data_IF_834944823930
#
_entry.id   IF_834944823930
#
_cell.length_a   1.000
_cell.length_b   1.000
_cell.length_c   1.000
_cell.angle_alpha   90.00
_cell.angle_beta   90.00
_cell.angle_gamma   90.00
#
_symmetry.space_group_name_H-M   'P 1'
#
loop_
_entity.id
_entity.type
_entity.pdbx_description
1 polymer ?
#
# COMPACT_ATOMS: atom_id res chain seq x y z
N UNK A 1 33.28 -0.44 10.36
CA UNK A 1 32.36 -0.76 9.43
C UNK A 1 33.11 0.07 7.98
N UNK A 2 33.46 -0.70 7.27
CA UNK A 2 34.43 -0.35 5.99
C UNK A 2 33.72 0.54 5.09
N UNK A 3 34.35 1.09 4.64
CA UNK A 3 34.36 2.57 3.92
C UNK A 3 33.59 2.03 2.02
N UNK A 4 34.02 0.70 2.05
CA UNK A 4 33.58 0.03 0.68
C UNK A 4 32.14 -0.42 1.03
N UNK A 5 32.17 -0.75 2.06
CA UNK A 5 30.69 -1.44 2.69
C UNK A 5 29.54 -0.28 2.77
N UNK A 6 29.98 0.69 3.15
CA UNK A 6 29.24 2.45 2.71
C UNK A 6 29.11 3.12 1.83
N UNK A 7 29.83 2.77 0.62
CA UNK A 7 29.87 3.20 -0.84
C UNK A 7 28.77 2.23 -1.78
N UNK A 8 29.06 0.80 -1.15
CA UNK A 8 27.89 -0.19 -1.52
C UNK A 8 26.34 0.52 -1.19
N UNK A 9 26.25 0.48 -0.11
CA UNK A 9 25.07 0.73 0.15
C UNK A 9 24.28 2.50 -0.13
N UNK A 10 25.67 3.61 -0.28
CA UNK A 10 25.07 4.70 -0.81
C UNK A 10 24.76 4.28 -2.70
N UNK A 11 25.26 3.61 -2.69
CA UNK A 11 25.27 3.39 -4.30
C UNK A 11 23.96 2.60 -4.83
N UNK A 12 23.68 1.60 -4.04
CA UNK A 12 22.21 0.99 -4.00
C UNK A 12 21.38 1.85 -3.73
N UNK A 13 21.22 2.61 -2.62
CA UNK A 13 20.31 3.75 -2.47
C UNK A 13 20.15 4.71 -3.90
N UNK A 14 21.00 5.23 -3.87
CA UNK A 14 21.15 6.08 -5.25
C UNK A 14 20.32 5.54 -6.22
N UNK A 15 21.05 4.43 -7.03
CA UNK A 15 20.70 3.63 -7.83
C UNK A 15 19.04 3.33 -7.78
N UNK A 16 18.58 2.90 -6.71
CA UNK A 16 17.26 2.85 -6.46
C UNK A 16 16.46 3.67 -6.14
N UNK A 17 16.78 5.18 -5.92
CA UNK A 17 16.39 5.90 -6.09
C UNK A 17 15.77 6.59 -7.21
N UNK A 18 17.25 6.30 -8.19
CA UNK A 18 17.21 7.05 -9.39
C UNK A 18 16.00 6.37 -10.42
N UNK A 19 15.49 4.76 -10.19
CA UNK A 19 14.92 4.08 -10.58
C UNK A 19 12.92 3.96 -10.03
N UNK A 20 13.15 4.93 -9.45
CA UNK A 20 11.35 4.87 -8.53
C UNK A 20 10.85 5.60 -9.48
N UNK A 21 9.78 5.11 -10.07
CA UNK A 21 8.68 6.09 -10.40
C UNK A 21 7.55 5.82 -9.56
N UNK A 22 6.63 6.89 -9.45
CA UNK A 22 5.43 6.88 -9.36
C UNK A 22 4.23 7.02 -10.08
N UNK A 23 3.37 6.00 -9.87
CA UNK A 23 1.93 6.18 -10.66
C UNK A 23 0.77 6.47 -9.57
N UNK A 24 -0.36 7.13 -9.83
CA UNK A 24 -1.78 7.20 -9.41
C UNK A 24 -2.09 6.76 -10.13
N UNK A 25 -2.97 5.51 -10.00
CA UNK A 25 -3.81 4.59 -10.20
C UNK A 25 -5.48 5.16 -10.15
N UNK A 26 -6.06 4.79 -10.84
CA UNK A 26 -8.05 5.26 -10.39
C UNK A 26 -8.68 3.61 -10.44
N UNK A 27 -8.75 3.30 -9.02
CA UNK A 27 -10.19 2.04 -9.13
C UNK A 27 -11.15 2.39 -8.50
N UNK A 28 -12.25 1.38 -8.71
CA UNK A 28 -13.17 1.53 -7.67
C UNK A 28 -12.88 1.60 -6.19
N UNK A 29 -13.74 3.02 -5.84
CA UNK A 29 -13.77 2.70 -3.96
C UNK A 29 -14.85 1.71 -3.48
N UNK A 30 -13.91 0.25 -3.55
CA UNK A 30 -14.92 -0.81 -3.07
C UNK A 30 -14.13 -2.24 -2.68
N UNK A 31 -14.44 -2.41 -1.64
CA UNK A 31 -14.03 -4.23 -1.41
C UNK A 31 -13.52 -4.67 -2.85
N UNK A 32 -12.07 -4.90 -2.22
CA UNK A 32 -11.17 -6.12 -3.56
C UNK A 32 -10.71 -5.61 -4.74
N UNK A 33 -11.07 -3.97 -4.55
CA UNK A 33 -10.62 -3.12 -6.19
C UNK A 33 -9.17 -3.29 -5.75
N UNK A 34 -8.47 -3.01 -4.79
CA UNK A 34 -6.80 -2.63 -4.33
C UNK A 34 -6.21 -4.39 -4.81
N UNK A 35 -6.72 -5.11 -4.14
CA UNK A 35 -6.20 -6.38 -4.35
C UNK A 35 -6.33 -7.30 -6.00
N UNK A 36 -7.44 -6.01 -6.76
CA UNK A 36 -7.85 -7.01 -7.87
C UNK A 36 -6.47 -6.11 -8.88
N UNK A 37 -6.50 -4.80 -8.68
CA UNK A 37 -4.89 -3.82 -8.71
C UNK A 37 -3.79 -4.42 -8.64
N UNK A 38 -3.14 -5.01 -7.40
CA UNK A 38 -2.11 -5.17 -7.11
C UNK A 38 -1.82 -6.92 -7.98
N UNK A 39 -3.40 -7.80 -7.92
CA UNK A 39 -3.02 -8.70 -9.00
C UNK A 39 -2.62 -8.56 -10.32
N UNK A 40 -3.13 -7.32 -11.11
CA UNK A 40 -3.09 -7.78 -12.70
C UNK A 40 -1.53 -6.92 -12.46
N UNK A 41 -0.38 -6.81 -11.74
CA UNK A 41 0.51 -6.21 -11.84
C UNK A 41 1.56 -7.39 -12.24
N UNK A 42 2.30 -7.72 -12.96
CA UNK A 42 3.22 -8.19 -13.06
C UNK A 42 4.46 -8.67 -12.00
N UNK A 43 4.78 -10.14 -11.66
CA UNK A 43 5.09 -10.51 -10.60
C UNK A 43 6.68 -9.97 -10.05
N UNK A 44 7.08 -9.22 -11.61
CA UNK A 44 8.73 -8.62 -11.69
C UNK A 44 8.71 -7.38 -10.74
N UNK A 45 7.50 -6.81 -10.84
CA UNK A 45 7.56 -5.95 -9.93
C UNK A 45 7.55 -5.50 -8.96
N UNK A 46 8.70 -4.69 -8.03
CA UNK A 46 8.30 -4.70 -6.65
C UNK A 46 7.99 -3.02 -6.58
N UNK A 47 6.67 -3.46 -5.41
CA UNK A 47 6.76 -1.94 -4.51
C UNK A 47 6.71 -1.60 -3.80
N UNK A 48 7.35 -0.38 -3.71
CA UNK A 48 8.68 0.52 -2.89
C UNK A 48 8.02 1.51 -2.02
N UNK A 49 6.68 1.98 -2.49
CA UNK A 49 6.13 2.86 -1.83
C UNK A 49 4.61 2.85 -2.34
N UNK A 50 3.94 3.14 -1.25
CA UNK A 50 2.12 3.11 -1.28
C UNK A 50 1.87 3.89 -0.32
N UNK A 51 0.69 4.88 -0.61
CA UNK A 51 0.44 6.12 -0.37
C UNK A 51 -0.92 6.46 -1.15
N UNK A 52 -2.04 5.99 0.26
CA UNK A 52 -3.57 6.02 -0.40
C UNK A 52 -4.34 6.39 0.85
N UNK A 53 -5.30 7.41 0.91
CA UNK A 53 -6.06 7.71 1.95
C UNK A 53 -7.11 7.81 1.03
N UNK A 54 -8.55 7.73 1.44
CA UNK A 54 -9.96 7.60 0.98
C UNK A 54 -10.32 9.34 0.53
N UNK A 55 -10.59 9.59 -0.14
CA UNK A 55 -11.00 11.18 -0.73
C UNK A 55 -12.27 11.08 -1.29
N UNK A 56 -12.79 9.76 -1.79
CA UNK A 56 -14.00 9.95 -2.58
C UNK A 56 -14.73 8.75 -2.39
N UNK A 57 -15.77 8.62 -1.89
CA UNK A 57 -16.60 7.35 -2.20
C UNK A 57 -17.30 6.37 -3.34
N UNK A 58 -16.38 7.41 -4.10
CA UNK A 58 -16.49 5.75 -6.01
C UNK A 58 -15.81 5.40 -6.19
N UNK A 59 -14.60 6.47 -6.23
CA UNK A 59 -13.31 5.91 -6.65
C UNK A 59 -12.23 6.38 -5.73
N UNK A 60 -11.04 5.36 -5.95
CA UNK A 60 -9.98 5.05 -5.33
C UNK A 60 -8.62 5.51 -6.09
N UNK A 61 -7.65 6.58 -5.23
CA UNK A 61 -6.79 6.80 -6.16
C UNK A 61 -5.24 6.82 -5.63
N UNK A 62 -4.91 5.06 -5.58
CA UNK A 62 -3.49 4.85 -4.85
C UNK A 62 -2.52 5.68 -5.35
N UNK A 63 -1.56 5.91 -5.12
CA UNK A 63 -0.40 6.39 -5.19
C UNK A 63 0.68 5.46 -5.11
N UNK A 64 1.60 4.79 -5.96
CA UNK A 64 2.39 3.78 -5.60
C UNK A 64 3.45 3.86 -6.93
N UNK A 65 4.55 3.82 -5.72
CA UNK A 65 5.97 3.58 -6.06
C UNK A 65 6.60 2.78 -6.14
N UNK A 66 7.30 2.17 -7.51
CA UNK A 66 8.03 1.20 -8.27
C UNK A 66 9.22 1.24 -8.47
N UNK A 67 10.16 0.74 -8.01
CA UNK A 67 11.46 0.29 -8.23
C UNK A 67 11.62 -0.61 -9.57
N UNK A 68 11.92 -0.18 -10.67
CA UNK A 68 12.01 -0.66 -12.20
C UNK A 68 12.57 0.11 -12.77
N UNK A 69 13.29 -1.04 -14.10
CA UNK A 69 13.80 -0.76 -15.23
C UNK A 69 12.73 -0.06 -16.11
N UNK A 70 13.26 0.47 -17.12
CA UNK A 70 12.90 1.01 -18.40
C UNK A 70 11.88 -0.23 -18.62
N UNK A 71 12.36 -1.45 -18.79
CA UNK A 71 11.56 -2.52 -19.75
C UNK A 71 10.55 -2.85 -18.57
N UNK A 72 10.96 -2.84 -17.26
CA UNK A 72 9.55 -3.45 -16.27
C UNK A 72 9.07 -2.19 -15.85
N UNK A 73 9.30 -1.21 -16.31
CA UNK A 73 8.37 -0.11 -16.25
C UNK A 73 6.65 -0.06 -17.34
N UNK A 74 7.44 -0.34 -18.64
CA UNK A 74 6.90 -0.57 -19.43
C UNK A 74 6.17 -1.94 -19.64
N UNK A 75 5.85 -3.00 -19.21
CA UNK A 75 5.55 -4.14 -18.91
C UNK A 75 4.12 -3.69 -18.07
N UNK A 76 4.55 -3.02 -16.49
CA UNK A 76 3.95 -2.58 -15.75
C UNK A 76 2.92 -1.86 -16.30
N UNK A 77 3.08 -0.71 -17.00
CA UNK A 77 1.91 0.01 -17.97
C UNK A 77 0.96 -0.09 -18.81
N UNK A 78 1.58 -1.57 -19.65
CA UNK A 78 0.82 -2.23 -20.41
C UNK A 78 -0.14 -3.02 -19.90
N UNK A 79 0.31 -4.12 -18.43
CA UNK A 79 -0.10 -4.68 -17.82
C UNK A 79 -1.76 -3.85 -17.07
N UNK A 80 -1.80 -2.22 -16.56
CA UNK A 80 -2.57 -1.27 -16.56
C UNK A 80 -3.69 -0.75 -17.89
N UNK A 81 -3.09 -1.26 -18.93
CA UNK A 81 -3.96 -1.13 -19.92
C UNK A 81 -4.56 -1.81 -20.32
N UNK A 82 -3.90 -3.06 -20.08
CA UNK A 82 -5.03 -4.20 -20.55
C UNK A 82 -5.60 -4.34 -19.52
N UNK A 83 -5.62 -4.14 -18.11
CA UNK A 83 -6.43 -3.98 -17.13
C UNK A 83 -7.69 -3.22 -17.35
N UNK A 84 -7.39 -2.34 -17.98
CA UNK A 84 -8.23 -1.38 -17.81
C UNK A 84 -8.17 -0.35 -17.15
N UNK A 85 -7.18 -0.36 -16.37
CA UNK A 85 -6.67 1.23 -15.53
C UNK A 85 -6.54 2.38 -16.02
N UNK A 86 -7.03 3.17 -15.60
CA UNK A 86 -6.64 4.78 -16.17
C UNK A 86 -5.36 5.05 -14.67
N UNK A 87 -4.06 5.36 -15.40
CA UNK A 87 -3.36 5.72 -14.68
C UNK A 87 -2.18 7.24 -15.11
N UNK A 88 -1.31 7.94 -13.82
CA UNK A 88 -0.70 9.12 -14.01
C UNK A 88 0.36 8.48 -13.57
N UNK A 89 1.70 9.61 -14.14
CA UNK A 89 2.68 9.29 -13.70
C UNK A 89 3.10 10.60 -12.50
N UNK A 90 3.39 10.71 -11.69
CA UNK A 90 3.84 11.70 -10.39
C UNK A 90 4.61 11.59 -9.79
N UNK A 91 5.68 11.41 -10.33
CA UNK A 91 7.21 11.00 -9.80
C UNK A 91 7.98 12.24 -9.39
N UNK A 92 7.29 13.31 -9.82
CA UNK A 92 8.07 14.72 -9.90
C UNK A 92 7.24 15.48 -9.04
N UNK A 93 6.02 15.35 -8.33
CA UNK A 93 4.97 15.42 -7.72
C UNK A 93 5.27 15.91 -6.45
N UNK A 94 5.17 17.31 -5.65
CA UNK A 94 5.88 17.63 -4.06
C UNK A 94 5.09 16.92 -3.13
N UNK A 95 3.70 16.50 -3.56
CA UNK A 95 2.74 15.99 -2.15
C UNK A 95 3.31 14.70 -1.80
N UNK A 96 3.52 13.85 -3.24
CA UNK A 96 3.81 12.73 -3.48
C UNK A 96 5.31 12.39 -2.63
N UNK A 97 6.41 13.06 -3.50
CA UNK A 97 7.72 12.95 -2.77
C UNK A 97 7.85 13.14 -1.20
N UNK A 98 6.96 13.95 -0.74
CA UNK A 98 7.27 14.36 0.83
C UNK A 98 5.87 13.61 1.14
N UNK A 99 5.27 12.79 0.55
CA UNK A 99 4.14 11.59 1.20
C UNK A 99 2.97 12.64 1.94
N UNK A 100 2.31 13.33 1.51
CA UNK A 100 1.26 13.79 1.90
C UNK A 100 0.17 12.96 1.60
N UNK A 101 -0.35 12.26 2.67
CA UNK A 101 -1.35 10.89 2.67
C UNK A 101 -2.49 11.82 2.58
N UNK A 102 -3.28 12.23 1.97
CA UNK A 102 -4.68 13.18 2.10
C UNK A 102 -5.90 11.73 2.53
N UNK A 103 -6.83 12.16 3.12
CA UNK A 103 -7.67 11.64 3.38
C UNK A 103 -9.27 12.24 4.20
N UNK A 104 -10.18 12.00 4.06
CA UNK A 104 -11.54 12.37 4.53
C UNK A 104 -11.96 11.41 5.40
N UNK A 105 -11.88 12.09 6.63
CA UNK A 105 -12.42 11.27 7.95
C UNK A 105 -13.81 11.06 8.05
N UNK A 106 -14.41 12.02 7.93
CA UNK A 106 -16.06 11.85 7.49
C UNK A 106 -16.74 10.76 6.37
N UNK A 107 -15.68 10.56 5.31
CA UNK A 107 -15.70 8.98 4.50
C UNK A 107 -15.57 7.56 5.11
N UNK A 108 -14.88 7.47 6.47
CA UNK A 108 -14.43 6.01 6.51
C UNK A 108 -15.80 5.94 7.76
N UNK A 109 -15.92 4.69 7.26
CA UNK A 109 -17.51 4.09 8.08
C UNK A 109 -16.34 2.97 9.20
N UNK A 110 -17.17 3.14 10.26
CA UNK A 110 -16.42 2.28 11.16
C UNK A 110 -14.95 1.77 11.28
N UNK A 111 -14.20 2.21 11.28
CA UNK A 111 -12.41 2.20 10.87
C UNK A 111 -11.58 1.50 12.22
N UNK A 112 -10.81 0.91 11.41
CA UNK A 112 -10.01 -0.38 12.20
C UNK A 112 -8.43 0.15 11.47
N UNK A 113 -7.52 1.10 12.44
CA UNK A 113 -6.47 1.26 11.89
C UNK A 113 -5.15 -0.09 12.64
N UNK A 114 -4.68 -0.54 11.60
CA UNK A 114 -3.47 -1.44 12.34
C UNK A 114 -1.98 -1.01 11.65
N UNK A 115 -1.04 -1.35 12.39
CA UNK A 115 0.46 -1.17 11.97
C UNK A 115 0.71 -3.18 12.09
N UNK A 116 1.11 -3.19 10.47
CA UNK A 116 1.28 -4.59 10.04
C UNK A 116 2.87 -4.59 9.65
N UNK A 117 3.46 -5.85 10.49
CA UNK A 117 5.06 -6.26 9.63
C UNK A 117 4.67 -7.34 8.99
N UNK A 118 5.45 -7.58 7.71
CA UNK A 118 5.41 -8.49 6.66
C UNK A 118 7.25 -8.89 6.18
N UNK A 119 6.85 -10.45 5.77
CA UNK A 119 8.14 -10.12 5.29
C UNK A 119 8.57 -9.73 3.82
N UNK A 120 9.61 -9.38 3.20
CA UNK A 120 9.26 -8.39 2.52
C UNK A 120 9.86 -9.02 1.07
N UNK A 121 8.87 -9.46 -0.02
CA UNK A 121 9.12 -9.83 -1.19
C UNK A 121 7.80 -9.43 -2.49
N UNK A 122 8.14 -9.91 -3.63
CA UNK A 122 7.35 -9.67 -4.16
C UNK A 122 5.54 -10.32 -3.80
N UNK A 123 4.40 -9.71 -4.16
CA UNK A 123 3.03 -10.39 -3.74
C UNK A 123 2.93 -10.42 -2.13
N UNK A 124 3.78 -9.55 -1.52
CA UNK A 124 3.26 -9.89 -0.08
C UNK A 124 2.11 -9.61 0.79
N UNK A 125 1.96 -8.48 0.06
CA UNK A 125 1.06 -7.06 0.18
C UNK A 125 -0.38 -8.17 -0.15
N UNK A 126 -0.16 -8.45 -1.80
CA UNK A 126 -1.53 -8.99 -2.25
C UNK A 126 -2.26 -10.24 -1.82
N UNK A 127 -1.15 -11.05 -0.97
CA UNK A 127 -1.30 -12.15 -0.20
C UNK A 127 -2.50 -12.04 0.71
N UNK A 128 -2.23 -10.81 1.70
CA UNK A 128 -2.63 -10.47 2.46
C UNK A 128 -4.02 -10.04 2.64
N UNK A 129 -4.14 -9.06 1.16
CA UNK A 129 -5.48 -8.22 0.74
C UNK A 129 -6.58 -9.40 0.64
N UNK A 130 -5.66 -10.05 -0.73
CA UNK A 130 -6.63 -11.46 -0.74
C UNK A 130 -7.44 -12.28 0.43
N UNK A 131 -7.03 -11.99 1.63
CA UNK A 131 -7.46 -12.60 2.84
C UNK A 131 -8.53 -11.82 3.38
N UNK A 132 -8.17 -10.62 3.22
CA UNK A 132 -9.11 -9.33 4.28
C UNK A 132 -10.06 -8.95 3.31
N UNK A 133 -9.94 -8.33 1.31
CA UNK A 133 -10.84 -7.80 1.18
C UNK A 133 -12.02 -8.15 1.02
N UNK A 134 -12.33 -9.46 1.10
CA UNK A 134 -13.81 -10.12 1.09
C UNK A 134 -14.19 -9.55 2.32
N UNK A 135 -13.78 -9.05 3.45
CA UNK A 135 -14.70 -8.67 4.89
C UNK A 135 -14.22 -7.18 4.89
N UNK A 136 -13.42 -6.68 4.43
CA UNK A 136 -13.24 -5.34 4.56
C UNK A 136 -13.13 -4.25 3.36
N UNK A 137 -13.10 -3.06 3.14
CA UNK A 137 -12.20 -2.40 2.44
C UNK A 137 -11.21 -1.44 2.98
N UNK A 138 -10.07 -1.29 2.30
CA UNK A 138 -9.14 -0.40 2.18
C UNK A 138 -9.05 0.92 2.37
N UNK A 139 -9.25 1.76 3.35
CA UNK A 139 -9.42 3.26 3.17
C UNK A 139 -8.04 3.96 3.52
N UNK A 140 -7.07 3.15 4.04
CA UNK A 140 -5.49 4.35 4.69
C UNK A 140 -4.66 2.83 4.55
N UNK A 141 -3.80 3.49 3.49
CA UNK A 141 -2.12 2.43 3.51
C UNK A 141 -1.46 3.96 3.35
N UNK A 142 -0.14 3.29 4.21
CA UNK A 142 0.86 3.79 4.16
C UNK A 142 2.29 2.44 4.21
N UNK A 143 3.12 2.70 3.53
CA UNK A 143 3.86 2.10 3.58
C UNK A 143 5.32 2.66 2.62
N UNK A 144 6.28 2.62 3.20
CA UNK A 144 7.86 2.97 2.09
C UNK A 144 8.60 1.73 2.52
N UNK A 145 9.76 0.80 1.62
CA UNK A 145 10.07 -0.03 1.74
C UNK A 145 11.91 0.78 1.98
N UNK A 146 12.21 0.41 3.20
CA UNK A 146 13.44 0.70 4.30
C UNK A 146 14.60 0.28 3.79
N UNK A 147 14.60 -0.73 2.90
CA UNK A 147 15.55 -1.82 2.66
C UNK A 147 16.02 -2.56 3.79
N UNK A 148 15.04 -2.75 4.47
CA UNK A 148 14.84 -4.26 5.46
C UNK A 148 14.38 -5.18 4.97
N UNK A 149 14.73 -6.44 5.58
CA UNK A 149 13.60 -7.65 4.98
C UNK A 149 12.78 -8.15 5.89
N UNK A 150 12.17 -6.88 6.76
CA UNK A 150 10.66 -7.10 7.37
C UNK A 150 10.12 -5.76 7.12
N UNK A 151 8.65 -5.09 6.02
CA UNK A 151 7.92 -4.23 5.88
C UNK A 151 7.30 -3.93 6.72
N UNK A 152 7.43 -2.75 7.01
CA UNK A 152 6.20 -2.20 7.82
C UNK A 152 5.30 -1.20 7.27
N UNK A 153 3.97 -1.35 7.60
CA UNK A 153 2.69 -0.45 6.64
C UNK A 153 1.58 -0.06 7.89
N UNK A 154 1.17 1.53 7.92
CA UNK A 154 0.10 1.42 8.31
C UNK A 154 -1.31 1.89 7.70
N UNK A 155 -1.94 1.16 8.04
CA UNK A 155 -3.44 0.15 7.39
C UNK A 155 -4.89 1.05 8.08
N UNK A 156 -5.41 1.43 7.32
CA UNK A 156 -6.48 1.61 7.54
C UNK A 156 -7.57 0.79 6.71
N UNK A 157 -8.62 0.37 7.72
CA UNK A 157 -9.75 -0.89 6.80
C UNK A 157 -11.18 -0.27 7.55
N UNK A 158 -12.37 0.13 6.68
CA UNK A 158 -13.47 0.40 7.16
C UNK A 158 -14.91 -0.69 6.58
N UNK A 159 -16.14 -0.92 7.35
CA UNK A 159 -16.71 -1.77 7.71
C UNK A 159 -18.00 -1.50 7.78
N UNK A 160 -18.93 -1.81 7.07
CA UNK A 160 -20.54 -1.57 7.14
C UNK A 160 -21.27 -1.36 7.95
N UNK A 161 -20.61 -1.69 9.65
CA UNK A 161 -21.11 -1.81 10.58
C UNK A 161 -20.12 -2.34 11.71
N UNK A 162 -20.40 -2.07 13.05
CA UNK A 162 -19.41 -2.35 14.32
C UNK A 162 -19.20 -3.99 14.29
N UNK A 163 -19.95 -4.87 13.85
CA UNK A 163 -19.65 -5.96 13.53
C UNK A 163 -18.56 -6.45 12.80
N UNK A 164 -18.69 -5.86 11.80
CA UNK A 164 -17.59 -6.39 10.87
C UNK A 164 -15.99 -6.10 10.83
N UNK A 165 -16.01 -5.06 12.16
CA UNK A 165 -15.36 -4.64 12.74
C UNK A 165 -14.83 -5.90 14.24
N UNK A 166 -15.98 -6.31 14.53
CA UNK A 166 -15.39 -6.91 15.70
C UNK A 166 -14.87 -8.35 15.40
N UNK A 167 -15.45 -9.12 14.03
CA UNK A 167 -15.00 -9.99 13.68
C UNK A 167 -13.48 -9.90 13.03
N UNK A 168 -13.13 -8.62 12.82
CA UNK A 168 -11.90 -8.57 11.75
C UNK A 168 -10.62 -9.23 12.26
N UNK A 169 -10.51 -9.40 14.22
CA UNK A 169 -9.22 -10.31 14.32
C UNK A 169 -9.59 -11.76 14.26
N UNK A 170 -10.29 -12.17 14.03
CA UNK A 170 -10.78 -13.43 13.37
C UNK A 170 -10.30 -13.69 11.78
N UNK A 171 -10.65 -12.56 11.38
CA UNK A 171 -10.22 -12.73 9.97
C UNK A 171 -8.79 -12.58 9.81
N UNK A 172 -7.99 -11.80 10.62
CA UNK A 172 -6.40 -11.55 10.83
C UNK A 172 -5.88 -12.70 10.86
N UNK A 173 -6.15 -13.58 11.94
CA UNK A 173 -5.76 -14.74 12.34
C UNK A 173 -5.74 -15.58 11.51
N UNK A 174 -6.75 -15.45 10.47
CA UNK A 174 -6.80 -16.52 9.31
C UNK A 174 -5.71 -16.18 8.66
N UNK A 175 -5.12 -14.79 8.32
CA UNK A 175 -4.01 -14.57 7.35
C UNK A 175 -3.32 -14.37 7.93
N UNK A 176 -2.53 -15.10 9.13
CA UNK A 176 -1.56 -15.28 10.35
C UNK A 176 -0.17 -15.64 8.83
N UNK A 177 -0.37 -16.44 8.22
CA UNK A 177 0.42 -16.78 7.00
C UNK A 177 1.22 -15.98 6.18
N UNK A 178 -0.09 -14.50 5.72
CA UNK A 178 0.36 -13.55 5.12
C UNK A 178 1.53 -12.50 6.02
N UNK A 179 1.32 -12.40 7.34
CA UNK A 179 2.13 -11.35 7.46
C UNK A 179 3.07 -12.12 9.16
N UNK A 180 3.99 -11.32 9.59
CA UNK A 180 4.36 -11.48 10.94
C UNK A 180 3.74 -11.12 11.91
N UNK A 181 3.73 -9.96 12.02
CA UNK A 181 3.05 -9.48 13.36
C UNK A 181 2.08 -8.23 12.98
N UNK A 182 1.06 -7.76 13.97
CA UNK A 182 0.43 -6.57 13.43
C UNK A 182 -0.02 -6.17 15.02
N UNK A 183 -0.70 -4.55 14.93
CA UNK A 183 -0.92 -3.98 15.74
C UNK A 183 -1.71 -3.53 15.38
N UNK A 184 -3.24 -3.17 16.46
CA UNK A 184 -3.77 -2.04 16.51
C UNK A 184 -3.44 -0.90 17.36
N UNK A 185 -4.19 0.47 16.27
CA UNK A 185 -3.96 1.52 16.73
C UNK A 185 -4.65 1.91 17.87
N UNK A 186 -4.12 2.41 19.09
CA UNK A 186 -4.77 2.80 19.91
C UNK A 186 -5.89 3.90 20.05
N UNK A 187 -6.94 3.70 20.24
CA UNK A 187 -8.22 5.01 20.44
C UNK A 187 -8.00 5.95 20.55
N UNK A 188 -6.92 6.62 21.19
CA UNK A 188 -6.13 8.05 21.40
C UNK A 188 -5.60 8.06 19.87
N UNK A 189 -4.77 7.19 19.71
CA UNK A 189 -4.07 7.59 18.41
C UNK A 189 -4.87 7.99 17.53
N UNK A 190 -6.35 7.02 17.07
CA UNK A 190 -7.41 6.49 16.23
C UNK A 190 -7.94 8.21 16.32
N UNK A 191 -8.23 8.86 17.46
CA UNK A 191 -8.72 10.09 17.77
C UNK A 191 -7.92 11.02 17.03
N UNK A 192 -6.48 11.08 17.41
CA UNK A 192 -5.99 12.50 16.55
C UNK A 192 -5.78 11.96 14.68
N UNK A 193 -5.74 11.00 14.33
CA UNK A 193 -6.15 10.32 13.19
C UNK A 193 -7.56 10.71 12.41
N UNK A 194 -8.38 11.38 13.00
CA UNK A 194 -9.90 11.28 12.60
C UNK A 194 -10.36 12.72 12.96
N UNK A 195 -9.74 13.67 13.65
CA UNK A 195 -9.81 14.59 13.79
C UNK A 195 -11.24 14.66 14.87
#
# INVERSE_FOLDING_TARGET
MDFEQLATIALRSAVGAARRRFLKIQIPEKAGAMYGLLKSMPETVSIADFQYGKTDSAMAAPVIGFDVSPMEFKLLTQALVDGAYTYEEVTSETDVRFRLIHYQSKLLSCPIFITLEFHERPGALADFLKIVSPHSNLCYFNYVYSGERVGRALLGFEFKNAKGNERFDQVLKSAKHAYRAYERVSKNSIKRILG
#
